data_IF_746375384936
#
_entry.id   IF_746375384936
#
_cell.length_a   1.000
_cell.length_b   1.000
_cell.length_c   1.000
_cell.angle_alpha   90.00
_cell.angle_beta   90.00
_cell.angle_gamma   90.00
#
_symmetry.space_group_name_H-M   'P 1'
#
loop_
_entity.id
_entity.type
_entity.pdbx_description
1 polymer ?
#
# COMPACT_ATOMS: atom_id res chain seq x y z
N UNK A 1 18.27 -7.51 5.51
CA UNK A 1 16.80 -7.94 5.86
C UNK A 1 15.87 -8.01 4.61
N UNK A 2 15.12 -9.82 4.57
CA UNK A 2 13.62 -10.03 3.54
C UNK A 2 12.60 -8.88 3.60
N UNK A 3 12.19 -8.47 2.61
CA UNK A 3 10.92 -7.77 2.51
C UNK A 3 9.83 -8.61 1.50
N UNK A 4 8.68 -8.37 1.77
CA UNK A 4 7.59 -9.17 0.62
C UNK A 4 6.77 -8.41 0.17
N UNK A 5 6.58 -8.01 -1.34
CA UNK A 5 6.05 -6.87 -2.16
C UNK A 5 4.85 -7.89 -2.59
N UNK A 6 4.00 -7.67 -2.38
CA UNK A 6 2.53 -8.07 -2.46
C UNK A 6 2.12 -6.73 -3.56
N UNK A 7 1.29 -7.71 -5.27
CA UNK A 7 0.43 -6.55 -5.91
C UNK A 7 -1.13 -6.75 -5.82
N UNK A 8 -1.23 -5.73 -5.53
CA UNK A 8 -2.74 -5.36 -5.36
C UNK A 8 -3.37 -5.57 -6.60
N UNK A 9 -4.25 -6.88 -6.71
CA UNK A 9 -4.92 -7.21 -8.02
C UNK A 9 -6.29 -7.39 -8.01
N UNK A 10 -7.30 -6.69 -8.93
CA UNK A 10 -9.00 -6.92 -8.87
C UNK A 10 -8.85 -8.76 -9.02
N UNK A 11 -10.57 -8.22 -8.95
CA UNK A 11 -11.10 -9.91 -9.81
C UNK A 11 -10.85 -10.50 -11.12
N UNK A 12 -10.52 -8.98 -11.90
CA UNK A 12 -10.84 -9.19 -13.41
C UNK A 12 -9.17 -9.56 -13.31
N UNK A 13 -8.27 -8.82 -13.14
CA UNK A 13 -6.56 -8.98 -13.31
C UNK A 13 -6.48 -10.31 -12.74
N UNK A 14 -7.03 -10.59 -11.93
CA UNK A 14 -7.20 -12.38 -11.27
C UNK A 14 -7.07 -13.30 -12.54
N UNK A 15 -8.72 -13.12 -13.22
CA UNK A 15 -8.97 -13.91 -13.82
C UNK A 15 -8.14 -13.87 -15.36
N UNK A 16 -7.56 -12.72 -15.87
CA UNK A 16 -6.98 -12.64 -16.74
C UNK A 16 -5.24 -13.29 -16.89
N UNK A 17 -4.95 -13.33 -15.70
CA UNK A 17 -3.70 -13.69 -15.20
C UNK A 17 -3.07 -15.04 -15.06
N UNK A 18 -3.10 -16.25 -15.38
CA UNK A 18 -3.05 -17.17 -15.09
C UNK A 18 -2.49 -17.70 -13.91
N UNK A 19 -2.59 -17.93 -12.51
CA UNK A 19 -2.08 -18.12 -11.44
C UNK A 19 -0.65 -17.37 -11.14
N UNK A 20 -0.54 -16.14 -10.88
CA UNK A 20 0.74 -15.28 -10.66
C UNK A 20 1.33 -16.19 -9.66
N UNK A 21 2.77 -16.62 -9.74
CA UNK A 21 3.52 -17.16 -8.94
C UNK A 21 4.43 -16.39 -7.99
N UNK A 22 3.55 -15.17 -7.88
CA UNK A 22 4.24 -14.66 -6.34
C UNK A 22 2.93 -14.27 -5.51
N UNK A 23 3.00 -13.89 -4.28
CA UNK A 23 1.98 -13.37 -3.74
C UNK A 23 1.67 -12.03 -4.05
N UNK A 24 0.23 -12.09 -3.79
CA UNK A 24 -0.99 -10.69 -4.60
C UNK A 24 -1.52 -10.38 -2.97
N UNK A 25 -1.92 -9.11 -3.30
CA UNK A 25 -3.28 -8.65 -2.38
C UNK A 25 -4.65 -8.34 -3.10
N UNK A 26 -5.65 -9.67 -2.89
CA UNK A 26 -6.86 -9.56 -3.86
C UNK A 26 -7.58 -8.32 -3.09
N UNK A 27 -7.96 -7.15 -3.88
CA UNK A 27 -8.74 -6.14 -3.61
C UNK A 27 -9.89 -6.19 -3.83
N UNK A 28 -10.77 -6.85 -4.17
CA UNK A 28 -12.05 -7.11 -5.03
C UNK A 28 -13.42 -7.78 -3.72
N UNK A 29 -12.98 -8.05 -2.23
CA UNK A 29 -13.67 -8.15 -1.49
C UNK A 29 -14.32 -6.77 -0.45
N UNK A 30 -15.39 -7.34 -0.51
CA UNK A 30 -16.27 -5.94 0.23
C UNK A 30 -17.60 -6.67 1.03
N UNK A 31 -18.49 -5.82 1.73
CA UNK A 31 -19.63 -5.92 2.35
C UNK A 31 -20.75 -5.94 1.50
N UNK A 32 -21.43 -7.15 1.00
CA UNK A 32 -22.09 -7.29 0.50
C UNK A 32 -23.45 -6.01 0.57
N UNK A 33 -24.05 -5.54 -0.32
CA UNK A 33 -24.83 -4.95 -0.34
C UNK A 33 -26.41 -5.47 0.18
N UNK A 34 -26.81 -6.56 -0.11
CA UNK A 34 -28.02 -7.07 -0.03
C UNK A 34 -27.71 -8.20 1.30
N UNK A 35 -26.82 -8.09 2.06
CA UNK A 35 -26.87 -9.33 2.97
C UNK A 35 -26.17 -9.13 3.85
N UNK A 36 -25.80 -9.61 5.12
CA UNK A 36 -24.98 -9.27 6.32
C UNK A 36 -23.70 -10.29 5.94
N UNK A 37 -22.94 -10.47 5.14
CA UNK A 37 -21.73 -11.26 5.20
C UNK A 37 -20.93 -10.24 3.85
N UNK A 38 -19.54 -11.00 3.79
CA UNK A 38 -19.10 -10.18 2.55
C UNK A 38 -19.41 -10.97 1.01
N UNK A 39 -19.11 -10.18 -0.18
CA UNK A 39 -19.09 -10.66 -1.21
C UNK A 39 -18.00 -10.47 -1.76
N UNK A 40 -18.09 -11.02 -3.40
CA UNK A 40 -16.18 -11.05 -3.96
C UNK A 40 -15.05 -11.81 -3.38
N UNK A 41 -15.36 -12.87 -2.13
CA UNK A 41 -14.49 -13.54 -1.79
C UNK A 41 -13.92 -14.73 -2.89
N UNK A 42 -12.61 -14.67 -3.40
CA UNK A 42 -12.17 -15.23 -4.33
C UNK A 42 -12.36 -16.78 -4.09
N UNK A 43 -12.27 -18.09 -5.15
CA UNK A 43 -12.31 -19.01 -4.90
C UNK A 43 -10.99 -19.78 -4.81
N UNK A 44 -10.06 -19.28 -5.28
CA UNK A 44 -8.57 -19.54 -5.34
C UNK A 44 -7.46 -18.21 -5.03
N UNK A 45 -6.52 -18.07 -4.33
CA UNK A 45 -5.14 -17.14 -4.36
C UNK A 45 -4.24 -18.12 -4.58
N UNK A 46 -2.83 -17.23 -5.28
CA UNK A 46 -1.46 -17.89 -5.01
C UNK A 46 -1.45 -17.95 -3.24
N UNK A 47 -0.60 -19.13 -2.95
CA UNK A 47 -0.67 -19.50 -1.46
C UNK A 47 0.46 -18.24 -1.17
N UNK A 48 0.29 -17.56 0.37
CA UNK A 48 0.64 -16.44 0.73
C UNK A 48 -0.02 -14.89 0.64
N UNK A 49 -0.77 -15.26 0.00
CA UNK A 49 -1.40 -13.80 -0.37
C UNK A 49 -2.35 -13.17 0.41
N UNK A 50 -2.29 -11.90 0.63
CA UNK A 50 -3.76 -11.19 1.44
C UNK A 50 -4.85 -11.24 0.96
N UNK A 51 -5.73 -11.22 1.79
CA UNK A 51 -7.09 -10.34 1.49
C UNK A 51 -7.54 -9.63 2.11
N UNK A 52 -7.83 -8.58 1.23
CA UNK A 52 -8.24 -7.29 1.40
C UNK A 52 -9.75 -7.16 0.95
N UNK A 53 -10.11 -6.27 2.07
CA UNK A 53 -11.50 -6.13 2.50
C UNK A 53 -11.62 -4.44 2.64
N UNK A 54 -12.46 -3.73 1.74
CA UNK A 54 -12.84 -2.54 1.59
C UNK A 54 -13.97 -1.93 1.88
N UNK A 55 -14.50 -0.92 2.28
CA UNK A 55 -15.55 -0.19 2.91
C UNK A 55 -16.27 0.23 1.67
N UNK A 56 -16.30 0.13 0.45
CA UNK A 56 -16.95 0.97 -0.88
C UNK A 56 -18.40 0.73 -0.75
N UNK A 57 -18.86 -0.29 -0.16
CA UNK A 57 -20.23 -0.67 0.54
C UNK A 57 -20.58 -0.34 2.06
N UNK A 58 -21.58 0.32 2.37
CA UNK A 58 -21.56 0.28 3.58
C UNK A 58 -21.71 -0.60 4.51
N UNK A 59 -21.65 -0.53 5.45
CA UNK A 59 -21.26 -1.73 6.55
C UNK A 59 -22.87 -1.92 7.33
N UNK A 60 -23.62 -0.88 7.32
CA UNK A 60 -25.27 -0.87 7.89
C UNK A 60 -25.09 -1.82 8.50
N UNK A 61 -26.24 -3.05 8.64
CA UNK A 61 -26.74 -3.98 9.83
C UNK A 61 -25.44 -5.22 9.86
N UNK A 62 -24.16 -5.60 8.87
CA UNK A 62 -23.12 -6.53 9.08
C UNK A 62 -22.63 -6.62 10.68
N UNK A 63 -22.87 -8.13 11.22
CA UNK A 63 -22.59 -8.20 12.35
C UNK A 63 -20.85 -8.50 12.80
N UNK A 64 -20.22 -8.27 13.64
CA UNK A 64 -18.92 -7.73 13.48
C UNK A 64 -18.21 -9.31 13.77
N UNK A 65 -19.09 -10.23 14.61
CA UNK A 65 -18.35 -11.90 14.69
C UNK A 65 -18.68 -12.45 13.42
N UNK A 66 -19.73 -11.83 12.79
CA UNK A 66 -20.25 -13.18 11.47
C UNK A 66 -18.87 -13.04 10.29
N UNK A 67 -18.91 -11.27 10.62
CA UNK A 67 -17.85 -10.93 9.40
C UNK A 67 -16.19 -11.45 9.45
N UNK A 68 -16.16 -11.27 10.64
CA UNK A 68 -15.14 -11.81 11.43
C UNK A 68 -14.44 -13.28 11.26
N UNK A 69 -15.52 -14.23 11.48
CA UNK A 69 -15.83 -15.78 11.50
C UNK A 69 -15.39 -15.64 9.69
N UNK A 70 -16.33 -14.98 8.91
CA UNK A 70 -16.02 -15.36 7.26
C UNK A 70 -14.55 -15.34 7.24
N UNK A 71 -14.26 -14.24 7.08
CA UNK A 71 -12.95 -14.04 7.23
C UNK A 71 -11.86 -14.64 7.69
N UNK A 72 -11.91 -15.74 8.63
CA UNK A 72 -11.13 -16.76 9.43
C UNK A 72 -11.10 -17.46 8.49
N UNK A 73 -12.44 -17.77 8.17
CA UNK A 73 -12.82 -19.52 6.80
C UNK A 73 -12.15 -19.44 5.66
N UNK A 74 -11.98 -18.01 5.67
CA UNK A 74 -11.79 -17.62 4.14
C UNK A 74 -9.95 -17.60 3.74
N UNK A 75 -9.60 -16.23 4.86
CA UNK A 75 -8.38 -16.68 4.72
C UNK A 75 -7.49 -18.14 4.89
N UNK A 76 -7.51 -18.96 6.36
CA UNK A 76 -7.70 -20.10 6.30
C UNK A 76 -7.75 -21.04 5.19
N UNK A 77 -9.12 -21.22 4.15
CA UNK A 77 -9.60 -21.81 3.01
C UNK A 77 -8.37 -21.48 1.66
N UNK A 78 -7.95 -19.94 1.77
CA UNK A 78 -7.13 -19.72 1.08
C UNK A 78 -5.47 -19.43 0.61
N UNK A 79 -5.29 -20.18 2.11
CA UNK A 79 -3.47 -19.80 2.24
C UNK A 79 -3.01 -18.95 2.85
N UNK A 80 -4.01 -17.28 3.03
CA UNK A 80 -3.43 -16.47 3.26
C UNK A 80 -2.30 -16.31 4.21
N UNK A 81 -1.26 -14.56 4.06
CA UNK A 81 -0.50 -14.88 5.21
C UNK A 81 -0.79 -13.75 5.77
N UNK A 82 -2.54 -13.18 5.78
CA UNK A 82 -2.71 -12.04 6.52
C UNK A 82 -3.94 -11.39 5.31
N UNK A 83 -4.62 -10.13 6.22
CA UNK A 83 -5.76 -9.39 5.81
C UNK A 83 -5.49 -8.28 6.34
N UNK A 84 -6.31 -7.90 5.05
CA UNK A 84 -5.94 -6.34 5.23
C UNK A 84 -7.15 -5.47 4.93
N UNK A 85 -7.52 -4.75 6.27
CA UNK A 85 -9.11 -3.91 6.35
C UNK A 85 -8.51 -2.75 5.80
N UNK A 86 -9.00 -2.38 4.40
CA UNK A 86 -8.89 -0.97 3.54
C UNK A 86 -10.26 -0.38 3.69
N UNK A 87 -10.23 0.26 4.87
CA UNK A 87 -11.40 0.99 5.60
C UNK A 87 -11.35 2.60 5.19
N UNK A 88 -11.81 3.15 3.94
CA UNK A 88 -11.59 4.60 3.76
C UNK A 88 -12.45 5.30 4.28
N UNK A 89 -13.78 4.99 4.84
CA UNK A 89 -14.56 6.06 5.01
C UNK A 89 -14.63 6.32 6.79
N UNK A 90 -14.65 7.38 7.00
CA UNK A 90 -14.40 7.93 8.75
C UNK A 90 -15.29 7.76 9.50
N UNK A 91 -15.29 7.54 10.44
CA UNK A 91 -15.63 7.28 12.13
C UNK A 91 -17.02 6.68 11.94
N UNK A 92 -17.17 5.79 10.98
CA UNK A 92 -18.42 5.06 11.81
C UNK A 92 -17.89 3.47 12.42
N UNK A 93 -18.79 3.63 13.72
CA UNK A 93 -18.78 2.72 14.97
C UNK A 93 -18.87 1.59 15.05
N UNK A 94 -19.78 1.16 13.36
CA UNK A 94 -19.68 -0.20 13.40
C UNK A 94 -18.99 -0.77 12.66
N UNK A 95 -18.09 0.30 11.72
CA UNK A 95 -16.98 -0.61 11.21
C UNK A 95 -15.56 -0.57 11.96
N UNK A 96 -15.61 0.49 13.29
CA UNK A 96 -14.62 -0.30 13.83
C UNK A 96 -15.22 -1.16 14.93
N UNK A 97 -16.09 -1.37 15.25
CA UNK A 97 -16.83 -2.88 15.85
C UNK A 97 -15.84 -4.15 15.17
N UNK A 98 -16.17 -4.30 13.88
CA UNK A 98 -15.49 -5.22 13.04
C UNK A 98 -14.77 -5.25 12.67
N UNK A 99 -13.52 -4.46 12.70
CA UNK A 99 -12.07 -3.62 12.59
C UNK A 99 -11.55 -4.47 14.15
N UNK A 100 -12.16 -4.34 15.46
CA UNK A 100 -11.71 -4.96 16.68
C UNK A 100 -11.96 -6.45 16.74
N UNK A 101 -13.04 -6.86 16.17
CA UNK A 101 -13.24 -8.59 16.09
C UNK A 101 -12.50 -8.81 15.22
N UNK A 102 -11.82 -8.45 14.03
CA UNK A 102 -10.87 -8.76 13.12
C UNK A 102 -9.41 -9.03 13.31
N UNK A 103 -9.38 -7.70 13.86
CA UNK A 103 -8.26 -7.86 14.98
C UNK A 103 -7.97 -9.02 15.99
N UNK A 104 -8.44 -9.64 16.19
CA UNK A 104 -8.21 -10.67 17.19
C UNK A 104 -8.47 -11.98 16.58
N UNK A 105 -8.52 -12.09 15.30
CA UNK A 105 -8.37 -13.63 14.89
C UNK A 105 -7.11 -14.07 14.39
N UNK A 106 -6.37 -15.08 14.69
CA UNK A 106 -5.27 -16.05 14.59
C UNK A 106 -4.21 -15.56 13.18
N UNK A 107 -4.55 -14.33 12.29
CA UNK A 107 -3.97 -13.76 11.03
C UNK A 107 -3.04 -12.40 11.33
N UNK A 108 -2.41 -11.88 10.69
CA UNK A 108 -1.83 -10.86 10.58
C UNK A 108 -2.95 -10.33 10.26
N UNK A 109 -2.90 -8.80 10.63
CA UNK A 109 -4.07 -7.79 10.22
C UNK A 109 -3.25 -6.58 9.97
N UNK A 110 -3.11 -6.18 8.79
CA UNK A 110 -3.12 -4.43 8.19
C UNK A 110 -4.40 -3.64 8.70
N UNK A 111 -4.78 -2.57 8.95
CA UNK A 111 -5.82 -1.89 9.17
C UNK A 111 -5.39 -0.76 8.60
N UNK A 112 -6.02 0.01 8.34
CA UNK A 112 -5.95 1.62 7.77
C UNK A 112 -5.98 2.87 9.45
N UNK A 113 -4.91 3.84 9.15
CA UNK A 113 -4.96 4.56 10.28
C UNK A 113 -5.85 4.74 11.21
N UNK A 114 -7.17 5.40 10.52
CA UNK A 114 -8.43 6.00 11.34
C UNK A 114 -8.98 4.78 11.93
N UNK A 115 -8.83 3.47 11.52
CA UNK A 115 -9.35 2.07 12.79
C UNK A 115 -8.47 1.70 13.46
N UNK A 116 -7.21 1.89 13.69
CA UNK A 116 -6.16 1.01 13.48
C UNK A 116 -6.06 1.07 15.61
N UNK A 117 -6.58 2.10 16.00
CA UNK A 117 -7.16 2.12 17.30
C UNK A 117 -5.91 1.64 18.84
N UNK A 118 -6.55 0.98 19.67
CA UNK A 118 -5.68 0.75 20.57
C UNK A 118 -5.56 -1.02 20.01
N UNK A 119 -5.90 -1.33 19.01
CA UNK A 119 -5.44 -2.91 18.67
C UNK A 119 -3.91 -3.15 18.28
N UNK A 120 -3.54 -4.25 18.27
CA UNK A 120 -2.05 -4.54 18.35
C UNK A 120 -1.91 -5.14 16.95
N UNK A 121 -3.10 -4.80 15.50
CA UNK A 121 -2.63 -5.04 14.30
C UNK A 121 -1.62 -4.13 13.72
N UNK A 122 -0.79 -4.55 12.76
CA UNK A 122 -0.40 -3.75 12.32
C UNK A 122 -1.14 -2.54 11.37
N UNK A 123 -0.07 -1.29 10.94
CA UNK A 123 -1.02 -0.60 10.74
C UNK A 123 -0.74 0.11 8.82
N UNK A 124 -1.53 -0.55 8.05
CA UNK A 124 -1.25 -0.33 6.45
C UNK A 124 -1.40 1.25 6.73
N UNK A 125 -0.23 1.75 6.10
CA UNK A 125 0.25 3.10 5.64
C UNK A 125 -0.73 3.22 4.09
N UNK A 126 -0.94 4.65 3.55
CA UNK A 126 -0.69 5.38 2.16
C UNK A 126 0.59 5.09 1.54
N UNK A 127 0.80 5.36 0.43
CA UNK A 127 2.02 5.90 0.20
C UNK A 127 2.49 6.92 0.72
N UNK A 128 3.94 7.10 0.95
CA UNK A 128 4.60 8.37 0.79
C UNK A 128 4.65 9.26 0.50
N UNK A 129 4.27 10.64 0.37
CA UNK A 129 4.26 11.76 -0.56
C UNK A 129 5.56 12.04 -1.23
N UNK A 130 5.78 11.97 -2.54
CA UNK A 130 7.03 12.36 -2.70
C UNK A 130 7.91 13.57 -1.96
N UNK A 131 7.39 14.21 -1.26
CA UNK A 131 7.75 15.83 -0.74
C UNK A 131 7.87 15.59 0.84
N UNK A 132 7.92 14.02 1.00
CA UNK A 132 7.65 14.27 2.82
C UNK A 132 8.87 12.70 3.17
N UNK A 133 9.51 13.26 3.88
CA UNK A 133 10.63 12.30 4.96
C UNK A 133 9.87 11.01 5.66
N UNK A 134 10.74 10.25 4.86
CA UNK A 134 9.60 8.82 5.55
C UNK A 134 10.20 8.87 7.08
N UNK A 135 11.13 9.36 7.79
CA UNK A 135 11.36 8.83 9.26
C UNK A 135 10.22 9.57 9.70
N UNK A 136 9.66 10.85 9.32
CA UNK A 136 8.78 11.63 9.74
C UNK A 136 7.26 11.01 9.63
N UNK A 137 7.17 10.33 8.45
CA UNK A 137 6.31 10.01 7.87
C UNK A 137 5.98 8.25 9.08
N UNK A 138 6.80 8.01 9.28
CA UNK A 138 6.26 6.97 10.02
C UNK A 138 7.02 7.14 11.51
N UNK A 139 7.41 8.30 12.08
CA UNK A 139 7.62 8.47 13.53
C UNK A 139 6.15 8.47 14.38
N UNK A 140 4.92 8.38 14.03
CA UNK A 140 3.29 8.27 14.95
C UNK A 140 3.49 7.11 14.91
N UNK A 141 4.09 6.16 14.24
CA UNK A 141 3.55 4.60 14.04
C UNK A 141 4.96 3.61 14.38
N UNK A 142 5.95 4.31 15.37
CA UNK A 142 7.03 3.86 15.96
C UNK A 142 7.18 2.21 16.55
N UNK A 143 5.55 2.01 17.14
CA UNK A 143 5.39 1.31 18.55
C UNK A 143 4.57 0.76 17.76
N UNK A 144 4.46 0.44 16.31
CA UNK A 144 3.47 -0.67 15.49
C UNK A 144 4.00 -1.42 14.73
N UNK A 145 3.63 -2.73 14.39
CA UNK A 145 3.86 -2.95 12.52
C UNK A 145 3.57 -2.06 11.68
N UNK A 146 4.28 -1.79 11.02
CA UNK A 146 3.60 -1.20 9.71
C UNK A 146 3.97 -2.18 8.80
N UNK A 147 2.76 -1.87 7.73
CA UNK A 147 2.23 -2.73 6.05
C UNK A 147 2.09 -0.97 4.95
N UNK A 148 3.17 -1.11 4.16
CA UNK A 148 3.27 0.32 3.49
C UNK A 148 2.62 -0.28 2.06
N UNK A 149 1.96 0.48 1.59
CA UNK A 149 1.15 0.80 0.30
C UNK A 149 2.56 1.78 -0.30
N UNK A 150 3.24 1.13 -1.68
CA UNK A 150 4.23 1.56 -2.41
C UNK A 150 3.44 1.83 -3.83
N UNK A 151 3.92 2.83 -4.40
CA UNK A 151 3.61 3.32 -5.97
C UNK A 151 4.64 4.10 -6.52
N UNK A 152 4.88 3.97 -8.01
CA UNK A 152 5.43 4.82 -8.54
C UNK A 152 4.80 5.87 -8.41
N UNK A 153 5.22 7.05 -8.57
CA UNK A 153 4.85 8.70 -8.52
C UNK A 153 5.38 9.59 -9.29
N UNK A 154 4.46 10.65 -9.80
CA UNK A 154 5.46 12.12 -10.17
C UNK A 154 4.37 13.19 -9.96
N UNK A 155 5.35 14.26 -9.59
CA UNK A 155 4.43 15.57 -9.10
C UNK A 155 5.28 16.83 -9.23
N UNK A 156 4.70 17.72 -9.82
CA UNK A 156 5.23 19.11 -9.78
C UNK A 156 4.63 19.82 -8.74
N UNK A 157 5.46 20.54 -7.97
CA UNK A 157 5.51 21.61 -7.05
C UNK A 157 6.11 23.16 -7.59
N UNK A 158 4.97 23.80 -7.70
CA UNK A 158 5.33 25.29 -7.63
C UNK A 158 5.85 25.88 -7.22
N UNK A 159 6.78 26.98 -6.98
CA UNK A 159 7.40 27.43 -5.71
C UNK A 159 7.07 28.96 -6.44
N UNK A 160 6.24 29.98 -5.88
CA UNK A 160 6.22 31.50 -6.16
C UNK A 160 6.18 32.17 -4.57
N UNK A 161 6.09 33.58 -5.51
CA UNK A 161 5.94 34.52 -4.17
C UNK A 161 5.03 34.66 -3.17
N UNK A 162 4.06 33.95 -3.90
CA UNK A 162 2.98 34.09 -2.81
C UNK A 162 1.87 32.62 -2.30
N UNK A 163 3.30 31.87 -2.27
CA UNK A 163 3.38 30.25 -2.00
C UNK A 163 3.68 29.25 -2.87
N UNK A 164 3.26 27.84 -1.77
CA UNK A 164 3.65 26.58 -2.75
C UNK A 164 2.29 26.05 -3.36
N UNK A 165 2.22 25.51 -4.79
CA UNK A 165 1.10 24.60 -5.58
C UNK A 165 1.61 23.71 -5.91
N UNK A 166 0.50 22.24 -5.79
CA UNK A 166 1.08 21.11 -6.53
C UNK A 166 0.58 21.20 -7.84
N UNK A 167 1.27 20.94 -8.81
CA UNK A 167 0.23 20.85 -10.16
C UNK A 167 0.33 19.05 -10.72
N UNK A 168 -0.60 19.01 -11.59
CA UNK A 168 -0.19 17.58 -12.22
C UNK A 168 1.41 17.10 -12.73
N UNK A 169 1.40 16.23 -12.84
CA UNK A 169 2.99 15.98 -13.23
C UNK A 169 3.11 16.29 -14.36
N UNK A 170 4.25 16.71 -15.06
CA UNK A 170 4.92 16.78 -16.49
C UNK A 170 4.81 15.61 -17.37
N UNK A 171 4.35 15.99 -18.45
CA UNK A 171 4.40 14.93 -19.68
C UNK A 171 5.53 13.97 -19.46
N UNK A 172 5.17 12.25 -19.52
CA UNK A 172 6.15 11.21 -19.65
C UNK A 172 7.38 11.50 -20.79
N UNK A 173 8.70 11.04 -20.13
CA UNK A 173 9.93 11.38 -20.62
C UNK A 173 10.80 12.66 -20.94
N UNK A 174 10.73 13.70 -19.47
CA UNK A 174 11.42 14.55 -18.87
C UNK A 174 12.67 13.75 -18.21
N UNK A 175 13.71 14.24 -18.65
CA UNK A 175 15.09 13.98 -17.74
C UNK A 175 14.54 14.25 -16.29
N UNK A 176 15.24 13.71 -15.41
CA UNK A 176 15.36 14.05 -14.06
C UNK A 176 16.76 13.90 -13.59
N UNK A 177 17.82 14.68 -13.95
CA UNK A 177 19.19 14.62 -13.43
C UNK A 177 19.85 14.27 -12.22
N UNK A 178 18.39 14.88 -11.28
CA UNK A 178 19.11 14.84 -9.74
C UNK A 178 18.61 13.88 -9.11
N UNK A 179 19.14 13.51 -7.64
CA UNK A 179 18.53 12.26 -7.22
C UNK A 179 18.76 12.86 -5.73
N UNK A 180 17.37 12.73 -4.99
CA UNK A 180 17.23 13.34 -3.66
C UNK A 180 17.04 11.85 -3.08
N UNK A 181 18.18 11.33 -2.24
CA UNK A 181 18.67 10.11 -1.42
C UNK A 181 17.98 10.23 -0.19
N UNK A 182 17.12 11.51 0.25
CA UNK A 182 16.60 11.04 1.67
C UNK A 182 15.03 11.11 1.61
N UNK A 183 14.63 11.56 0.23
CA UNK A 183 12.93 11.92 -0.13
C UNK A 183 12.86 10.43 -0.97
N UNK A 184 13.96 9.55 -1.79
CA UNK A 184 14.01 8.74 -2.40
C UNK A 184 13.20 8.79 -3.53
N UNK A 185 13.68 10.49 -4.26
CA UNK A 185 13.07 10.68 -5.81
C UNK A 185 14.40 11.25 -6.12
N UNK A 186 13.58 11.14 -7.83
CA UNK A 186 14.56 11.61 -8.60
C UNK A 186 13.62 13.10 -8.74
N UNK A 187 14.50 14.01 -9.33
CA UNK A 187 13.89 15.47 -9.74
C UNK A 187 15.05 16.46 -10.78
N UNK A 188 13.81 17.25 -11.52
CA UNK A 188 14.37 18.19 -12.09
C UNK A 188 13.87 19.67 -11.78
N UNK A 189 14.41 20.73 -11.96
CA UNK A 189 14.13 22.35 -11.45
C UNK A 189 14.26 23.14 -12.88
N UNK A 190 12.90 23.52 -13.18
CA UNK A 190 12.76 24.32 -14.08
C UNK A 190 12.30 26.43 -13.56
N UNK A 191 13.39 26.97 -14.04
CA UNK A 191 13.52 28.22 -13.20
C UNK A 191 12.45 29.62 -14.22
N UNK A 192 11.67 30.12 -13.84
CA UNK A 192 11.03 31.28 -14.29
C UNK A 192 11.10 32.58 -13.91
N UNK A 193 10.57 33.50 -14.16
CA UNK A 193 10.60 34.86 -13.96
C UNK A 193 9.91 34.89 -12.65
N UNK A 194 8.81 34.02 -12.74
CA UNK A 194 7.90 34.24 -11.31
C UNK A 194 7.58 33.09 -10.60
N UNK A 195 8.50 31.98 -11.00
CA UNK A 195 8.29 30.73 -10.10
C UNK A 195 9.31 29.81 -10.29
N UNK A 196 9.33 28.74 -9.63
CA UNK A 196 10.29 27.82 -9.66
C UNK A 196 9.26 26.42 -9.43
N UNK A 197 9.10 25.77 -10.40
CA UNK A 197 8.83 24.05 -11.12
C UNK A 197 9.99 23.24 -10.00
N UNK A 198 9.71 22.71 -9.64
CA UNK A 198 10.50 21.11 -9.15
C UNK A 198 9.41 20.20 -9.34
N UNK A 199 10.16 19.33 -10.77
CA UNK A 199 9.17 18.23 -10.97
C UNK A 199 9.99 16.96 -10.01
N UNK A 200 9.00 15.94 -9.25
CA UNK A 200 9.77 15.00 -8.68
C UNK A 200 9.13 13.85 -9.63
N UNK A 201 10.20 12.91 -9.17
CA UNK A 201 9.95 11.12 -9.77
C UNK A 201 10.38 10.26 -8.86
N UNK A 202 9.63 9.43 -8.45
CA UNK A 202 9.72 8.47 -7.82
C UNK A 202 9.58 7.25 -8.53
N UNK A 203 10.36 6.52 -9.26
CA UNK A 203 10.61 5.56 -10.69
C UNK A 203 10.86 4.26 -9.51
N UNK A 204 10.99 3.09 -10.76
CA UNK A 204 11.53 1.90 -9.89
C UNK A 204 12.69 1.67 -8.63
N UNK A 205 13.80 2.23 -9.31
CA UNK A 205 14.74 2.14 -9.02
C UNK A 205 15.08 2.90 -7.37
N UNK A 206 14.21 4.36 -7.49
CA UNK A 206 13.97 4.94 -6.36
C UNK A 206 12.80 4.05 -5.09
N UNK A 207 12.22 3.41 -5.83
CA UNK A 207 11.14 3.28 -4.67
C UNK A 207 11.48 1.79 -4.37
N UNK A 208 12.61 0.78 -4.59
CA UNK A 208 13.50 0.08 -4.66
C UNK A 208 14.16 0.09 -3.27
N UNK A 209 15.03 1.49 -3.45
CA UNK A 209 16.14 1.66 -2.34
C UNK A 209 14.94 2.42 -1.59
N UNK A 210 13.83 3.04 -1.45
CA UNK A 210 13.03 3.46 -0.48
C UNK A 210 12.52 2.02 0.20
N UNK A 211 12.13 0.68 -0.35
CA UNK A 211 11.84 -0.04 0.14
C UNK A 211 12.85 -1.25 1.13
N UNK A 212 14.02 -0.85 0.41
CA UNK A 212 15.22 -1.05 1.21
C UNK A 212 15.69 -0.31 2.65
N UNK A 213 15.38 0.80 2.26
CA UNK A 213 15.68 1.62 3.61
C UNK A 213 14.82 1.36 4.67
N UNK A 214 13.43 1.02 4.29
CA UNK A 214 12.01 0.95 5.18
C UNK A 214 12.55 -0.24 5.82
N UNK A 215 12.72 -1.30 5.38
CA UNK A 215 13.44 -2.38 6.09
C UNK A 215 13.91 -2.22 7.82
N UNK A 216 14.93 -1.24 7.39
CA UNK A 216 15.57 -0.68 8.44
C UNK A 216 15.02 -0.24 9.92
N UNK A 217 13.98 0.36 9.38
CA UNK A 217 12.77 0.65 10.56
C UNK A 217 11.52 -0.46 10.60
N UNK A 218 12.14 -1.53 10.37
CA UNK A 218 10.85 -2.58 10.41
C UNK A 218 10.42 -3.54 9.62
N UNK A 219 9.77 -2.59 8.86
CA UNK A 219 8.93 -2.57 7.76
C UNK A 219 9.14 -3.42 6.77
N UNK A 220 8.30 -4.51 6.39
CA UNK A 220 9.16 -5.99 5.84
C UNK A 220 7.57 -6.38 4.84
N UNK A 221 6.72 -5.64 4.52
CA UNK A 221 5.64 -5.86 3.81
C UNK A 221 4.84 -4.68 3.25
N UNK A 222 5.13 -4.78 1.97
CA UNK A 222 4.73 -3.52 0.94
C UNK A 222 3.66 -4.24 0.06
N UNK A 223 2.83 -3.04 -0.38
CA UNK A 223 1.95 -3.29 -0.99
C UNK A 223 1.73 -2.50 -2.27
N UNK A 224 1.54 -2.59 -4.17
CA UNK A 224 1.78 -2.24 -4.51
C UNK A 224 0.54 -2.14 -5.73
N UNK A 225 0.13 -1.35 -6.49
CA UNK A 225 -0.53 -1.95 -8.09
C UNK A 225 -0.23 -2.65 -8.87
N UNK A 226 -0.81 -3.68 -9.15
CA UNK A 226 -0.17 -4.73 -10.17
C UNK A 226 0.01 -4.11 -11.94
N UNK A 227 -1.15 -3.23 -12.11
CA UNK A 227 -0.94 -2.07 -12.89
C UNK A 227 0.27 -1.59 -13.24
N UNK A 228 1.30 -0.81 -12.10
CA UNK A 228 1.94 0.18 -11.93
C UNK A 228 3.26 -1.16 -11.57
N UNK A 229 3.49 -1.64 -10.71
CA UNK A 229 4.48 -3.00 -10.44
C UNK A 229 5.15 -3.90 -10.51
N UNK A 230 3.72 -4.69 -11.50
CA UNK A 230 3.84 -5.63 -12.07
C UNK A 230 4.83 -6.17 -13.14
N UNK A 231 4.98 -5.33 -14.22
CA UNK A 231 6.40 -5.06 -14.99
C UNK A 231 7.65 -4.78 -14.39
N UNK A 232 7.60 -4.70 -13.10
CA UNK A 232 9.03 -4.29 -12.42
C UNK A 232 9.38 -5.48 -11.45
N UNK A 233 8.06 -5.96 -11.15
CA UNK A 233 8.52 -6.87 -9.95
C UNK A 233 9.62 -7.54 -9.79
N UNK A 234 10.29 -8.60 -10.71
CA UNK A 234 11.63 -9.28 -10.05
C UNK A 234 12.57 -8.37 -10.37
N UNK A 235 13.07 -6.88 -10.53
CA UNK A 235 13.69 -6.18 -10.49
C UNK A 235 13.44 -5.60 -9.17
N UNK A 236 12.57 -5.11 -8.79
CA UNK A 236 12.00 -4.52 -7.32
C UNK A 236 12.78 -5.76 -6.50
N UNK A 237 12.30 -7.01 -6.44
CA UNK A 237 13.18 -7.74 -5.78
C UNK A 237 14.35 -8.66 -5.73
N UNK A 238 15.03 -8.05 -6.61
CA UNK A 238 16.68 -8.21 -6.75
C UNK A 238 17.43 -7.69 -5.81
N UNK A 239 17.87 -8.06 -4.20
CA UNK A 239 18.80 -7.77 -4.11
C UNK A 239 19.83 -7.43 -4.45
N UNK A 240 20.53 -6.03 -4.67
CA UNK A 240 21.45 -6.00 -4.75
C UNK A 240 22.65 -6.78 -4.92
N UNK A 241 23.00 -7.85 -5.52
CA UNK A 241 24.14 -8.90 -4.74
C UNK A 241 25.53 -8.35 -5.12
N UNK A 242 25.51 -7.29 -6.39
CA UNK A 242 26.61 -6.28 -6.49
C UNK A 242 27.18 -4.90 -5.43
N UNK A 243 25.90 -5.08 -4.51
CA UNK A 243 27.15 -3.90 -3.86
C UNK A 243 28.28 -4.67 -2.64
N UNK A 244 27.93 -5.98 -2.75
CA UNK A 244 28.86 -6.84 -1.70
C UNK A 244 30.23 -7.29 -2.24
N UNK A 245 30.46 -6.32 -3.28
CA UNK A 245 32.12 -7.24 -4.01
C UNK A 245 33.39 -5.94 -4.35
N UNK A 246 33.02 -4.87 -3.59
CA UNK A 246 34.03 -3.50 -3.58
C UNK A 246 34.26 -3.26 -2.10
#
# INVERSE_FOLDING_TARGET
MSFVLYLAMTAAELQHHSAPSFPIGFMACHFSPYGTGLSNIPHTLPPGSLLMVNDRTPVNNHDPDLIAAQLCDAAQCLECSGIVLDFQRPGEERTQKIADAVCQLPFPVGITPQYAGKNRCAVFLPPIELAMEPEKYFAPWRDREIWLETVRDSTCIRITKDGNQQLPPMEEGLPYPHTDRELFCRYSIDVQNQHIDFHLCRDEGCLQELMEACTKWGISRFMGLYQQLGPFYSQLLAQDTARFQS
#
